data_IF_853501417297
#
_entry.id   IF_853501417297
#
_cell.length_a   1.000
_cell.length_b   1.000
_cell.length_c   1.000
_cell.angle_alpha   90.00
_cell.angle_beta   90.00
_cell.angle_gamma   90.00
#
_symmetry.space_group_name_H-M   'P 1'
#
loop_
_entity.id
_entity.type
_entity.pdbx_description
1 polymer ?
#
# COMPACT_ATOMS: atom_id res chain seq x y z
N UNK A 1 23.07 21.87 -8.11
CA UNK A 1 22.06 21.39 -7.41
C UNK A 1 21.31 21.61 -6.53
N UNK A 2 19.90 21.49 -8.01
CA UNK A 2 18.93 22.22 -7.31
C UNK A 2 18.06 21.98 -6.01
N UNK A 3 18.20 22.59 -4.97
CA UNK A 3 17.69 22.21 -3.35
C UNK A 3 16.34 21.40 -3.78
N UNK A 4 16.00 20.02 -3.34
CA UNK A 4 14.69 19.73 -3.57
C UNK A 4 14.08 19.88 -2.04
N UNK A 5 13.11 20.57 -2.45
CA UNK A 5 12.03 21.45 -1.54
C UNK A 5 11.91 20.39 -0.14
N UNK A 6 11.84 20.43 0.73
CA UNK A 6 11.45 20.02 2.02
C UNK A 6 9.83 19.49 1.96
N UNK A 7 10.15 18.17 1.44
CA UNK A 7 8.70 16.81 1.20
C UNK A 7 8.16 16.94 2.69
N UNK A 8 6.83 16.34 2.60
CA UNK A 8 6.10 16.30 3.73
C UNK A 8 6.47 15.47 4.63
N UNK A 9 5.95 14.69 5.71
CA UNK A 9 6.55 14.05 6.64
C UNK A 9 6.74 12.73 6.34
N UNK A 10 5.72 12.40 4.90
CA UNK A 10 5.97 10.81 4.27
C UNK A 10 7.22 10.52 3.00
N UNK A 11 7.25 12.08 2.92
CA UNK A 11 8.16 11.91 1.48
C UNK A 11 9.53 10.15 1.88
N UNK A 12 10.06 10.35 2.97
CA UNK A 12 11.44 9.22 2.95
C UNK A 12 10.32 8.20 2.54
N UNK A 13 9.17 7.85 2.88
CA UNK A 13 8.82 6.32 2.61
C UNK A 13 8.57 6.41 1.09
N UNK A 14 8.22 7.36 0.38
CA UNK A 14 7.82 7.04 -1.03
C UNK A 14 8.64 7.80 -2.30
N UNK A 15 9.68 8.78 -1.46
CA UNK A 15 11.02 9.47 -2.64
C UNK A 15 12.02 9.96 -1.44
N UNK A 16 12.74 8.66 -1.35
CA UNK A 16 13.99 8.81 -0.61
C UNK A 16 15.12 9.25 -1.28
N UNK A 17 15.94 9.85 -0.72
CA UNK A 17 17.64 10.35 -1.47
C UNK A 17 18.54 9.05 -1.12
N UNK A 18 17.65 7.76 -0.68
CA UNK A 18 18.60 6.63 -0.90
C UNK A 18 17.98 5.62 -0.05
N UNK A 19 18.38 4.20 -0.74
CA UNK A 19 17.63 3.26 -0.34
C UNK A 19 18.55 2.28 0.07
N UNK A 20 18.38 1.34 0.98
CA UNK A 20 19.32 0.35 1.31
C UNK A 20 18.69 -0.73 1.08
N UNK A 21 18.61 -1.76 0.02
CA UNK A 21 18.12 -3.34 0.69
C UNK A 21 18.90 -4.31 0.83
N UNK A 22 18.61 -5.02 1.91
CA UNK A 22 19.07 -5.91 2.86
C UNK A 22 18.70 -7.01 2.98
N UNK A 23 19.64 -7.94 1.96
CA UNK A 23 19.11 -9.04 2.03
C UNK A 23 18.58 -9.06 -0.08
N UNK A 24 19.06 -8.30 -1.08
CA UNK A 24 19.45 -8.28 -2.20
C UNK A 24 19.74 -9.67 -2.79
N UNK A 25 19.57 -10.03 -3.61
CA UNK A 25 19.76 -11.48 -4.08
C UNK A 25 19.89 -11.21 -6.08
N UNK A 26 20.61 -11.66 -6.83
CA UNK A 26 20.43 -11.89 -8.13
C UNK A 26 19.92 -13.20 -8.53
N UNK A 27 18.93 -13.85 -7.46
CA UNK A 27 18.45 -14.95 -7.66
C UNK A 27 16.52 -14.58 -8.54
N UNK A 28 16.42 -14.36 -9.51
CA UNK A 28 14.72 -14.16 -9.56
C UNK A 28 13.55 -15.05 -8.56
N UNK A 29 14.21 -16.07 -7.86
CA UNK A 29 13.14 -17.06 -7.32
C UNK A 29 12.86 -16.27 -5.62
N UNK A 30 13.76 -15.35 -5.56
CA UNK A 30 13.78 -14.60 -3.81
C UNK A 30 13.45 -13.38 -3.96
N UNK A 31 12.48 -12.98 -2.97
CA UNK A 31 12.16 -12.09 -3.25
C UNK A 31 13.36 -10.47 -2.92
N UNK A 32 14.24 -10.91 -2.67
CA UNK A 32 14.97 -9.76 -2.25
C UNK A 32 16.13 -9.40 -4.33
N UNK A 33 15.67 -10.33 -4.93
CA UNK A 33 15.95 -10.05 -6.47
C UNK A 33 14.82 -8.84 -6.73
N UNK A 34 13.49 -9.05 -6.78
CA UNK A 34 12.58 -8.27 -6.91
C UNK A 34 12.95 -6.56 -6.54
N UNK A 35 12.62 -6.80 -5.04
CA UNK A 35 13.26 -6.04 -4.37
C UNK A 35 14.06 -4.85 -4.60
N UNK A 36 15.76 -5.58 -5.16
CA UNK A 36 16.67 -4.64 -5.38
C UNK A 36 16.43 -4.54 -7.24
N UNK A 37 15.75 -4.92 -7.39
CA UNK A 37 15.48 -4.70 -9.25
C UNK A 37 14.70 -3.82 -9.26
N UNK A 38 13.89 -3.93 -8.61
CA UNK A 38 12.65 -2.60 -8.30
C UNK A 38 13.52 -1.07 -7.87
N UNK A 39 14.26 -1.37 -6.56
CA UNK A 39 14.86 0.00 -6.31
C UNK A 39 16.14 0.46 -7.18
N UNK A 40 16.46 -0.29 -8.22
CA UNK A 40 17.46 0.14 -9.27
C UNK A 40 16.62 0.55 -10.48
N UNK A 41 15.31 0.60 -10.85
CA UNK A 41 14.57 1.21 -11.52
C UNK A 41 14.87 3.10 -11.13
N UNK A 42 14.73 3.46 -10.23
CA UNK A 42 14.73 4.64 -9.85
C UNK A 42 16.59 5.33 -8.91
N UNK A 43 17.08 4.49 -9.84
CA UNK A 43 18.53 4.98 -9.51
C UNK A 43 19.41 6.08 -9.86
N UNK A 44 18.55 6.67 -11.29
CA UNK A 44 19.17 8.33 -11.56
C UNK A 44 17.86 9.01 -10.45
N UNK A 45 17.38 8.66 -9.58
CA UNK A 45 16.69 10.14 -8.65
C UNK A 45 17.42 9.73 -7.01
N UNK A 46 17.97 8.74 -6.88
CA UNK A 46 18.21 8.38 -5.58
C UNK A 46 19.51 7.60 -5.06
N UNK A 47 20.27 7.37 -4.48
CA UNK A 47 21.07 6.46 -4.25
C UNK A 47 20.69 4.98 -3.62
N UNK A 48 21.03 3.69 -4.64
CA UNK A 48 20.15 2.58 -4.16
C UNK A 48 21.64 1.72 -3.85
N UNK A 49 21.42 0.83 -2.62
CA UNK A 49 22.53 0.32 -1.86
C UNK A 49 22.11 -1.14 -2.09
N UNK A 50 22.61 -2.00 -2.66
CA UNK A 50 22.50 -3.23 -2.17
C UNK A 50 23.50 -4.25 -1.14
N UNK A 51 22.63 -4.80 -0.25
CA UNK A 51 23.62 -5.79 1.01
C UNK A 51 23.16 -7.17 0.70
N UNK A 52 24.19 -8.00 0.44
CA UNK A 52 24.07 -9.03 0.72
C UNK A 52 25.73 -9.94 1.27
N UNK A 53 25.59 -10.14 2.51
CA UNK A 53 26.87 -10.98 3.26
C UNK A 53 27.57 -11.73 2.60
N UNK A 54 26.61 -12.45 1.01
CA UNK A 54 27.69 -13.46 0.66
C UNK A 54 27.79 -13.28 -0.88
N UNK A 55 27.69 -11.63 -0.87
CA UNK A 55 28.43 -11.11 -2.51
C UNK A 55 27.58 -11.48 -3.24
N UNK A 56 27.98 -10.79 -4.82
CA UNK A 56 27.14 -10.77 -5.97
C UNK A 56 26.97 -9.20 -6.63
N UNK A 57 26.35 -9.24 -7.65
CA UNK A 57 25.62 -8.15 -8.39
C UNK A 57 24.57 -8.79 -9.18
N UNK A 58 23.57 -7.22 -9.08
CA UNK A 58 22.28 -7.34 -10.04
C UNK A 58 22.65 -5.87 -10.70
N UNK A 59 22.49 -5.99 -12.23
CA UNK A 59 22.62 -4.87 -12.89
C UNK A 59 23.09 -4.14 -12.93
N UNK A 60 24.98 -4.77 -12.82
CA UNK A 60 26.23 -4.00 -12.70
C UNK A 60 26.94 -3.01 -11.30
N UNK A 61 25.53 -3.56 -9.91
CA UNK A 61 26.17 -2.85 -9.06
C UNK A 61 26.01 -4.11 -7.98
N UNK A 62 27.59 -4.07 -7.42
CA UNK A 62 28.16 -5.19 -6.61
C UNK A 62 26.96 -5.02 -5.39
N UNK A 63 27.14 -5.92 -4.30
CA UNK A 63 26.39 -5.97 -3.26
C UNK A 63 27.47 -5.73 -2.23
N UNK A 64 26.76 -5.17 -1.30
CA UNK A 64 27.97 -4.56 -0.43
C UNK A 64 27.86 -6.13 1.30
N UNK A 65 28.69 -6.21 1.80
CA UNK A 65 28.61 -7.14 2.78
C UNK A 65 27.61 -6.90 4.05
N UNK A 66 27.87 -5.63 4.30
CA UNK A 66 26.96 -4.88 5.46
C UNK A 66 26.53 -4.04 5.37
N UNK A 67 25.87 -2.99 6.42
CA UNK A 67 25.26 -1.73 6.76
C UNK A 67 26.46 -0.64 6.48
N UNK A 68 27.56 -1.24 7.50
CA UNK A 68 28.61 -0.57 7.77
C UNK A 68 29.49 -0.67 6.84
N UNK A 69 29.29 -0.93 5.94
CA UNK A 69 30.12 -0.80 4.69
C UNK A 69 29.44 0.13 3.65
N UNK A 70 28.23 0.87 4.20
CA UNK A 70 27.60 1.87 3.29
C UNK A 70 28.33 3.28 3.43
N UNK A 71 28.25 4.23 2.40
CA UNK A 71 28.86 5.31 2.28
C UNK A 71 28.68 6.55 2.94
N UNK A 72 27.39 6.45 3.97
CA UNK A 72 26.44 7.13 4.65
C UNK A 72 25.17 6.77 5.11
N UNK A 73 24.54 6.82 5.99
CA UNK A 73 23.12 6.77 6.37
C UNK A 73 22.02 6.86 5.38
N UNK A 74 21.66 5.52 5.47
CA UNK A 74 20.21 5.25 4.52
C UNK A 74 19.32 5.66 4.81
N UNK A 75 18.47 6.55 4.50
CA UNK A 75 17.28 7.26 4.86
C UNK A 75 16.14 6.41 4.86
N UNK A 76 16.24 5.04 3.63
CA UNK A 76 15.23 4.11 3.89
C UNK A 76 15.74 2.71 3.68
N UNK A 77 15.62 1.91 4.43
CA UNK A 77 16.05 0.55 4.32
C UNK A 77 14.71 -0.57 4.24
N UNK A 78 15.09 -1.28 3.35
CA UNK A 78 14.16 -2.36 3.16
C UNK A 78 14.87 -3.86 3.17
N UNK A 79 14.38 -4.72 4.24
CA UNK A 79 14.53 -6.05 4.47
C UNK A 79 14.14 -6.87 4.23
N UNK A 80 14.63 -7.68 3.22
CA UNK A 80 14.18 -9.15 3.35
C UNK A 80 15.18 -10.71 3.04
N UNK A 81 15.57 -10.29 4.31
CA UNK A 81 16.67 -11.34 5.16
C UNK A 81 15.77 -12.19 5.54
N UNK A 82 16.22 -13.56 6.33
CA UNK A 82 15.62 -14.49 6.77
C UNK A 82 14.80 -14.28 8.13
N UNK A 83 13.92 -14.17 8.65
CA UNK A 83 13.30 -14.39 9.81
C UNK A 83 14.16 -13.74 11.12
N UNK A 84 15.04 -14.64 11.59
CA UNK A 84 16.09 -14.39 12.34
C UNK A 84 16.97 -13.38 12.39
N UNK A 85 17.17 -12.89 11.22
CA UNK A 85 18.26 -11.95 10.85
C UNK A 85 17.19 -10.30 11.00
N UNK A 86 15.75 -10.40 10.47
CA UNK A 86 15.31 -9.04 10.73
C UNK A 86 15.90 -8.06 12.11
N UNK A 87 15.54 -8.38 13.05
CA UNK A 87 15.76 -7.95 14.63
C UNK A 87 17.07 -7.46 14.11
N UNK A 88 18.55 -8.01 14.04
CA UNK A 88 19.33 -7.58 13.65
C UNK A 88 20.00 -6.08 13.18
N UNK A 89 19.39 -6.82 11.69
CA UNK A 89 19.06 -5.72 10.67
C UNK A 89 18.58 -4.30 10.97
N UNK A 90 17.23 -4.29 11.74
CA UNK A 90 16.92 -2.92 11.96
C UNK A 90 17.75 -2.25 12.84
N UNK A 91 18.46 -3.00 13.64
CA UNK A 91 19.16 -2.45 14.94
C UNK A 91 20.23 -1.49 14.68
N UNK A 92 20.93 -2.44 13.55
CA UNK A 92 22.31 -2.06 12.40
C UNK A 92 21.54 -0.85 12.01
N UNK A 93 20.74 -0.46 11.49
CA UNK A 93 20.28 0.46 10.72
C UNK A 93 19.73 1.56 11.03
N UNK A 94 19.09 1.59 12.60
CA UNK A 94 19.15 2.44 13.60
C UNK A 94 20.48 2.88 13.89
N UNK A 95 21.23 2.28 14.51
CA UNK A 95 22.68 2.65 14.71
C UNK A 95 23.52 3.49 13.31
N UNK A 96 23.12 2.84 12.12
CA UNK A 96 23.34 3.52 10.85
C UNK A 96 22.98 5.30 11.05
N UNK A 97 22.01 5.10 11.35
CA UNK A 97 21.18 6.51 11.33
C UNK A 97 19.93 6.92 10.39
N UNK A 98 19.53 5.22 9.96
CA UNK A 98 18.20 5.18 9.38
C UNK A 98 16.92 5.82 10.25
N UNK A 99 15.71 6.09 9.37
CA UNK A 99 14.71 6.20 10.12
C UNK A 99 13.69 5.95 9.69
N UNK A 100 13.75 5.19 7.88
CA UNK A 100 12.58 4.74 7.36
C UNK A 100 12.67 2.99 7.13
N UNK A 101 12.17 2.27 7.60
CA UNK A 101 12.01 0.77 7.26
C UNK A 101 10.59 0.03 6.79
N UNK A 102 11.25 -0.55 5.57
CA UNK A 102 10.17 -1.79 5.15
C UNK A 102 10.73 -2.76 5.89
N UNK A 103 9.61 -3.89 6.15
CA UNK A 103 10.39 -4.98 6.54
C UNK A 103 9.40 -6.20 5.94
N UNK A 104 9.71 -6.66 4.68
CA UNK A 104 8.88 -7.47 4.41
C UNK A 104 8.97 -8.97 4.49
N UNK A 105 9.89 -9.47 5.24
CA UNK A 105 9.66 -11.19 5.76
C UNK A 105 9.16 -11.14 6.78
N UNK A 106 8.26 -12.49 6.77
CA UNK A 106 6.90 -12.79 7.26
C UNK A 106 7.64 -13.34 8.43
N UNK A 107 6.82 -13.85 9.43
CA UNK A 107 7.30 -15.02 10.47
C UNK A 107 8.75 -14.48 11.15
N UNK A 108 8.95 -13.62 11.49
CA UNK A 108 10.04 -12.71 12.15
C UNK A 108 9.99 -12.78 13.80
N UNK A 109 8.58 -13.03 14.37
CA UNK A 109 8.23 -13.51 15.91
C UNK A 109 6.91 -13.78 15.64
N UNK A 110 6.43 -13.51 17.25
CA UNK A 110 5.13 -13.13 17.50
C UNK A 110 4.64 -11.57 17.34
N UNK A 111 3.49 -11.47 17.54
CA UNK A 111 3.02 -9.75 17.61
C UNK A 111 3.51 -8.83 18.65
N UNK A 112 4.35 -9.81 19.75
CA UNK A 112 4.75 -8.81 20.62
C UNK A 112 6.31 -8.51 20.14
N UNK A 113 6.84 -9.39 19.12
CA UNK A 113 8.13 -9.10 18.91
C UNK A 113 7.97 -7.81 17.79
N UNK A 114 6.80 -7.95 17.36
CA UNK A 114 6.77 -7.18 16.32
C UNK A 114 7.00 -5.60 16.18
N UNK A 115 6.33 -5.56 17.36
CA UNK A 115 5.67 -4.41 18.55
C UNK A 115 6.84 -3.90 18.97
N UNK A 116 7.65 -4.57 19.68
CA UNK A 116 9.28 -4.51 20.29
C UNK A 116 9.97 -3.21 18.79
N UNK A 117 9.94 -4.53 17.86
CA UNK A 117 10.53 -3.99 16.31
C UNK A 117 10.15 -2.57 15.95
N UNK A 118 8.93 -2.21 16.04
CA UNK A 118 8.46 -0.96 15.71
C UNK A 118 8.49 0.23 17.11
N UNK A 119 8.72 -0.04 17.95
CA UNK A 119 9.27 0.80 19.42
C UNK A 119 10.36 1.05 19.34
N UNK A 120 11.53 0.23 19.26
CA UNK A 120 13.05 0.22 18.94
C UNK A 120 13.11 1.42 18.04
N UNK A 121 12.52 1.08 16.54
CA UNK A 121 12.51 2.29 15.28
C UNK A 121 12.28 3.82 16.00
N UNK A 122 10.75 3.95 16.49
CA UNK A 122 10.29 4.96 16.91
C UNK A 122 10.94 5.63 18.23
N UNK A 123 11.56 4.94 19.01
CA UNK A 123 12.16 5.34 19.95
C UNK A 123 13.11 6.58 19.52
N UNK A 124 13.85 5.90 18.39
CA UNK A 124 14.80 6.88 17.33
C UNK A 124 14.24 7.87 16.80
N UNK A 125 13.09 8.18 16.87
CA UNK A 125 12.23 9.28 15.19
C UNK A 125 11.95 8.90 13.91
N UNK A 126 12.17 7.24 14.18
CA UNK A 126 12.06 6.43 13.04
C UNK A 126 10.52 5.99 12.22
N UNK A 127 10.24 5.17 11.28
CA UNK A 127 9.31 4.50 10.95
C UNK A 127 9.39 3.55 10.74
N UNK A 128 8.38 2.31 10.94
CA UNK A 128 8.32 1.15 9.81
C UNK A 128 6.78 0.53 9.55
N UNK A 129 7.22 0.17 8.32
CA UNK A 129 6.33 -0.25 7.47
C UNK A 129 6.07 -2.09 7.45
N UNK A 130 4.78 -2.63 7.63
CA UNK A 130 5.48 -3.92 8.09
C UNK A 130 5.15 -4.51 9.80
N UNK A 131 5.97 -5.72 9.54
CA UNK A 131 6.49 -6.90 8.86
C UNK A 131 5.43 -7.59 8.02
N UNK A 132 6.03 -8.54 7.21
CA UNK A 132 5.06 -8.89 6.67
C UNK A 132 4.25 -8.46 5.79
N UNK A 133 4.59 -7.62 4.61
CA UNK A 133 4.28 -6.61 3.95
C UNK A 133 4.96 -6.86 2.49
N UNK A 134 4.27 -6.14 1.30
CA UNK A 134 4.54 -6.60 -0.09
C UNK A 134 5.90 -5.09 -0.25
N UNK A 135 5.47 -4.35 0.01
CA UNK A 135 6.60 -2.77 0.38
C UNK A 135 5.98 -1.91 -0.49
N UNK A 136 6.11 -0.78 -1.13
CA UNK A 136 5.87 0.44 -1.13
C UNK A 136 6.39 0.30 -3.17
N UNK A 137 5.24 1.41 -3.21
CA UNK A 137 5.25 1.94 -4.80
C UNK A 137 5.25 3.25 -4.79
N UNK A 138 5.66 4.34 -5.70
CA UNK A 138 5.68 5.32 -6.04
C UNK A 138 5.81 5.51 -7.45
N UNK A 139 4.86 6.04 -8.83
CA UNK A 139 4.79 5.59 -9.84
C UNK A 139 5.55 7.21 -10.10
N UNK A 140 5.15 8.36 -9.69
CA UNK A 140 6.25 9.66 -9.97
C UNK A 140 7.37 9.92 -9.48
N UNK A 141 7.78 8.92 -8.56
CA UNK A 141 9.19 8.73 -8.24
C UNK A 141 10.10 7.91 -8.44
N UNK A 142 9.38 7.04 -9.34
CA UNK A 142 10.09 5.90 -9.77
C UNK A 142 10.41 5.04 -9.04
N UNK A 143 9.69 5.01 -7.60
CA UNK A 143 10.01 3.90 -6.62
C UNK A 143 9.80 2.90 -6.54
N UNK A 144 9.91 1.49 -6.45
CA UNK A 144 9.75 0.17 -6.68
C UNK A 144 10.15 -0.48 -5.72
N UNK A 145 9.79 -0.96 -4.83
CA UNK A 145 10.10 -1.75 -3.15
C UNK A 145 9.03 -2.79 -3.04
N UNK A 146 8.77 -3.55 -3.84
CA UNK A 146 7.69 -4.36 -4.09
C UNK A 146 8.29 -5.52 -5.74
N UNK A 147 7.40 -6.07 -5.38
CA UNK A 147 7.08 -7.33 -6.55
C UNK A 147 5.75 -7.37 -7.04
N UNK A 148 5.65 -7.76 -8.52
CA UNK A 148 4.68 -7.55 -9.24
C UNK A 148 3.97 -6.43 -10.20
N UNK A 149 3.36 -6.26 -10.74
CA UNK A 149 3.45 -5.15 -11.73
C UNK A 149 2.44 -3.66 -11.38
N UNK A 150 2.89 -2.36 -11.29
CA UNK A 150 1.88 -1.54 -10.77
C UNK A 150 2.08 -0.30 -11.93
N UNK A 151 1.53 -0.39 -12.73
CA UNK A 151 1.59 0.62 -13.80
C UNK A 151 0.75 1.83 -13.12
N UNK A 152 1.49 3.01 -13.85
CA UNK A 152 1.11 4.22 -13.61
C UNK A 152 -0.15 4.95 -13.35
N UNK A 153 -0.58 5.71 -12.80
CA UNK A 153 -1.73 6.35 -12.58
C UNK A 153 -2.22 6.95 -11.76
N UNK A 154 -3.50 7.19 -11.73
CA UNK A 154 -4.13 8.01 -10.32
C UNK A 154 -4.94 7.78 -9.48
N UNK A 155 -4.93 6.31 -8.93
CA UNK A 155 -5.14 5.32 -8.25
C UNK A 155 -4.22 5.15 -6.72
N UNK A 156 -4.40 5.91 -5.82
CA UNK A 156 -3.81 5.37 -4.30
C UNK A 156 -4.20 4.08 -4.26
N UNK A 157 -3.08 3.27 -3.60
CA UNK A 157 -3.70 1.97 -3.10
C UNK A 157 -2.89 1.61 -1.63
N UNK A 158 -3.98 1.80 -0.73
CA UNK A 158 -3.23 0.69 0.79
C UNK A 158 -3.92 -0.46 0.80
N UNK A 159 -3.12 -1.55 1.04
CA UNK A 159 -3.69 -3.14 1.58
C UNK A 159 -3.15 -3.94 2.81
N UNK A 160 -3.83 -4.36 2.88
CA UNK A 160 -3.43 -5.55 4.05
C UNK A 160 -2.92 -7.29 3.85
N UNK A 161 -3.58 -6.98 2.22
CA UNK A 161 -3.23 -8.07 1.50
C UNK A 161 -2.25 -7.89 0.11
N UNK A 162 -1.81 -8.51 0.55
CA UNK A 162 -0.17 -8.35 -1.47
C UNK A 162 -0.92 -9.34 -2.85
N UNK A 163 -1.85 -10.19 -2.40
CA UNK A 163 -2.45 -10.95 -3.25
C UNK A 163 -3.34 -10.07 -4.12
N UNK A 164 -4.13 -9.63 -3.04
CA UNK A 164 -5.82 -8.75 -3.47
C UNK A 164 -4.72 -7.50 -4.19
N UNK A 165 -4.53 -6.97 -3.34
CA UNK A 165 -3.13 -5.75 -4.13
C UNK A 165 -2.90 -6.15 -5.76
N UNK A 166 -2.02 -7.59 -5.74
CA UNK A 166 -1.96 -7.85 -7.29
C UNK A 166 -3.08 -7.72 -7.96
N UNK A 167 -4.25 -8.26 -7.47
CA UNK A 167 -5.30 -8.79 -8.38
C UNK A 167 -6.14 -7.10 -9.07
N UNK A 168 -6.16 -6.36 -7.52
CA UNK A 168 -6.83 -4.76 -7.87
C UNK A 168 -6.00 -4.41 -9.21
N UNK A 169 -4.72 -4.45 -8.95
CA UNK A 169 -3.62 -3.57 -9.70
C UNK A 169 -4.06 -4.38 -11.14
N UNK A 170 -3.97 -5.43 -11.64
CA UNK A 170 -4.31 -6.07 -12.76
C UNK A 170 -5.21 -5.66 -13.23
N UNK A 171 -6.73 -5.68 -12.40
CA UNK A 171 -7.91 -5.08 -13.04
C UNK A 171 -8.24 -3.76 -13.61
N UNK A 172 -7.48 -2.98 -12.86
CA UNK A 172 -6.83 -1.78 -13.15
C UNK A 172 -6.31 -1.72 -14.21
N UNK A 173 -5.58 -2.25 -14.42
CA UNK A 173 -5.04 -2.04 -15.87
C UNK A 173 -5.33 -2.52 -17.00
N UNK A 174 -6.21 -3.25 -16.59
CA UNK A 174 -7.00 -3.87 -18.37
C UNK A 174 -8.31 -3.32 -18.44
N UNK A 175 -8.80 -2.03 -17.18
CA UNK A 175 -9.45 -1.35 -17.25
C UNK A 175 -8.78 0.37 -18.00
N UNK A 176 -7.81 0.20 -18.38
CA UNK A 176 -7.50 1.25 -18.62
C UNK A 176 -6.52 2.26 -17.35
N UNK A 177 -6.43 1.81 -16.24
CA UNK A 177 -5.86 2.64 -15.15
C UNK A 177 -4.97 2.44 -14.35
N UNK A 178 -4.19 2.76 -13.66
CA UNK A 178 -3.37 2.40 -12.77
C UNK A 178 -3.20 3.07 -11.30
N UNK A 179 -1.61 2.69 -11.27
CA UNK A 179 -1.37 3.32 -9.92
C UNK A 179 -0.63 4.48 -9.58
N UNK A 180 -1.15 5.35 -8.40
CA UNK A 180 0.09 6.46 -8.14
C UNK A 180 0.95 6.15 -7.08
N UNK A 181 0.23 5.81 -5.78
CA UNK A 181 1.59 5.21 -4.99
C UNK A 181 0.72 3.67 -4.29
N UNK A 182 1.39 3.10 -3.65
CA UNK A 182 0.82 1.74 -3.38
C UNK A 182 1.72 1.64 -1.76
N UNK A 183 1.11 0.99 -0.72
CA UNK A 183 1.26 0.79 0.88
C UNK A 183 0.32 -0.33 0.66
N UNK A 184 1.74 -1.81 1.12
CA UNK A 184 1.37 -2.33 1.58
C UNK A 184 1.47 -2.54 3.51
N UNK A 185 0.50 -3.00 3.82
CA UNK A 185 0.63 -2.63 5.36
C UNK A 185 1.08 -4.00 5.96
N UNK A 186 0.83 -5.11 5.64
CA UNK A 186 1.34 -6.34 6.58
C UNK A 186 1.13 -5.80 7.78
N UNK A 187 1.71 -5.92 9.12
CA UNK A 187 0.83 -6.85 10.71
C UNK A 187 0.63 -5.45 10.99
N UNK A 188 0.97 -4.11 10.51
CA UNK A 188 0.50 -2.95 11.24
C UNK A 188 1.40 -2.67 12.52
N UNK A 189 2.45 -2.90 12.28
CA UNK A 189 3.11 -2.54 13.99
C UNK A 189 3.25 -1.51 14.34
N UNK A 190 3.72 -0.90 13.39
CA UNK A 190 4.06 1.20 13.69
C UNK A 190 3.02 1.95 12.60
N UNK A 191 3.11 1.78 11.20
CA UNK A 191 2.71 2.56 10.28
C UNK A 191 1.43 1.56 10.05
N UNK A 192 -0.14 1.75 10.14
CA UNK A 192 -1.26 1.65 10.33
C UNK A 192 -2.26 2.29 8.54
N UNK A 193 -3.43 1.24 8.79
CA UNK A 193 -4.18 2.20 7.44
C UNK A 193 -4.63 3.72 7.41
N UNK A 194 -4.69 4.16 8.54
CA UNK A 194 -4.89 5.61 9.00
C UNK A 194 -4.03 6.18 8.83
N UNK A 195 -2.52 5.55 8.62
CA UNK A 195 -1.15 6.37 8.26
C UNK A 195 -0.53 6.64 7.20
N UNK A 196 -1.46 5.10 6.55
CA UNK A 196 -1.20 5.13 5.12
C UNK A 196 -2.16 6.17 3.91
N UNK A 197 -3.76 6.20 4.44
CA UNK A 197 -4.39 6.88 3.95
C UNK A 197 -4.19 8.69 3.99
N UNK A 198 -3.56 9.11 5.28
CA UNK A 198 -2.83 9.84 5.53
C UNK A 198 -1.72 10.79 4.77
N UNK A 199 -1.28 9.72 4.19
CA UNK A 199 -0.10 9.92 2.75
C UNK A 199 -0.50 10.08 2.01
N UNK A 200 -1.34 9.48 1.32
CA UNK A 200 -2.52 9.49 0.65
C UNK A 200 -2.81 10.98 0.10
N UNK A 201 -3.68 11.36 0.85
CA UNK A 201 -4.65 12.38 0.79
C UNK A 201 -3.68 13.75 0.16
N UNK A 202 -2.59 13.81 0.11
CA UNK A 202 -2.06 15.14 0.09
C UNK A 202 -1.49 14.89 -1.29
N UNK A 203 -1.21 13.83 -1.70
CA UNK A 203 -0.67 13.36 -3.02
C UNK A 203 -1.60 13.96 -3.99
N UNK A 204 -0.77 14.82 -5.37
CA UNK A 204 -1.32 15.24 -6.12
C UNK A 204 -2.00 14.23 -7.65
N UNK A 205 -1.00 13.15 -7.46
CA UNK A 205 -1.28 12.54 -8.75
C UNK A 205 -2.37 11.11 -8.09
N UNK A 206 -2.51 11.11 -7.07
CA UNK A 206 -3.58 10.37 -6.68
C UNK A 206 -4.88 11.14 -7.08
N UNK A 207 -5.98 10.73 -7.39
CA UNK A 207 -7.30 11.06 -7.65
C UNK A 207 -8.44 10.43 -6.83
N UNK A 208 -8.29 8.71 -6.58
CA UNK A 208 -9.33 7.65 -6.25
C UNK A 208 -8.16 6.83 -4.96
N UNK A 209 -8.60 6.58 -3.60
CA UNK A 209 -7.72 6.07 -3.01
C UNK A 209 -8.20 4.87 -3.04
N UNK A 210 -7.90 3.53 -2.63
CA UNK A 210 -8.34 1.95 -3.27
C UNK A 210 -7.90 1.54 -1.79
N UNK A 211 -8.85 0.94 -0.95
CA UNK A 211 -8.37 0.62 0.48
C UNK A 211 -8.74 -1.06 0.65
N UNK A 212 -7.71 -1.97 0.69
CA UNK A 212 -8.23 -3.14 1.71
C UNK A 212 -8.06 -3.00 3.11
N UNK A 213 -8.75 -3.62 4.22
CA UNK A 213 -8.55 -3.33 5.45
C UNK A 213 -8.86 -4.59 6.12
N UNK A 214 -8.43 -5.04 7.07
CA UNK A 214 -8.69 -6.13 7.57
C UNK A 214 -8.78 -5.78 9.47
N UNK A 215 -8.17 -4.97 10.07
CA UNK A 215 -7.97 -4.26 11.12
C UNK A 215 -7.51 -2.52 11.14
N UNK A 216 -8.67 -2.02 11.25
CA UNK A 216 -8.23 -0.81 11.82
C UNK A 216 -7.61 0.17 12.76
N UNK A 217 -7.13 -0.74 13.43
CA UNK A 217 -6.40 -0.45 15.01
C UNK A 217 -7.32 0.93 15.76
N UNK A 218 -7.41 2.00 15.30
CA UNK A 218 -7.80 2.97 16.11
C UNK A 218 -9.32 3.69 15.17
N UNK A 219 -10.34 2.85 15.37
CA UNK A 219 -11.70 2.78 14.09
C UNK A 219 -11.83 4.81 14.03
N UNK A 220 -11.28 5.17 15.19
CA UNK A 220 -11.79 6.88 15.29
C UNK A 220 -11.19 7.16 14.46
N UNK A 221 -9.85 7.54 14.67
CA UNK A 221 -8.55 7.75 13.91
C UNK A 221 -8.71 7.27 12.14
N UNK A 222 -9.49 6.08 11.97
CA UNK A 222 -9.35 6.16 10.67
C UNK A 222 -10.78 6.59 10.19
N UNK A 223 -12.34 7.00 10.78
CA UNK A 223 -12.97 7.53 10.73
C UNK A 223 -12.82 9.05 10.47
N UNK A 224 -12.14 9.64 11.41
CA UNK A 224 -11.32 11.33 10.90
C UNK A 224 -10.61 11.47 9.24
N UNK A 225 -9.92 10.44 9.47
CA UNK A 225 -8.88 10.40 7.94
C UNK A 225 -9.74 9.85 6.92
N UNK A 226 -10.85 9.13 6.75
CA UNK A 226 -11.94 9.10 5.94
C UNK A 226 -12.55 10.56 5.27
N UNK A 227 -12.74 11.06 6.42
CA UNK A 227 -13.75 12.93 6.34
C UNK A 227 -12.21 13.02 5.93
N UNK A 228 -11.20 13.63 6.14
CA UNK A 228 -10.54 14.58 5.66
C UNK A 228 -10.29 14.07 4.20
N UNK A 229 -10.12 12.87 3.58
CA UNK A 229 -10.15 12.05 2.24
C UNK A 229 -10.89 13.01 1.58
N UNK A 230 -12.42 12.87 1.92
CA UNK A 230 -13.73 13.49 1.42
C UNK A 230 -13.34 15.19 1.14
N UNK A 231 -13.11 15.87 2.53
CA UNK A 231 -12.80 17.16 2.65
C UNK A 231 -11.46 17.68 1.52
N UNK A 232 -10.77 16.50 1.25
CA UNK A 232 -9.74 16.95 0.21
C UNK A 232 -10.35 16.16 -1.28
N UNK A 233 -11.32 16.29 -1.76
CA UNK A 233 -11.84 15.85 -3.01
C UNK A 233 -11.59 14.32 -3.41
N UNK A 234 -10.92 13.43 -2.46
CA UNK A 234 -10.29 12.20 -2.64
C UNK A 234 -11.43 10.89 -1.96
N UNK A 235 -12.40 10.61 -3.30
CA UNK A 235 -13.11 9.07 -2.22
C UNK A 235 -12.53 8.51 -2.17
N UNK A 236 -12.54 7.46 -0.92
CA UNK A 236 -11.92 6.16 -0.62
C UNK A 236 -12.78 5.12 -0.59
N UNK A 237 -12.27 4.08 -1.71
CA UNK A 237 -13.12 2.75 -1.56
C UNK A 237 -12.53 1.45 -0.89
N UNK A 238 -13.33 1.14 -0.07
CA UNK A 238 -12.86 0.61 0.83
C UNK A 238 -13.44 -0.86 0.66
N UNK A 239 -12.60 -1.53 1.02
CA UNK A 239 -13.23 -3.09 0.96
C UNK A 239 -12.27 -3.58 2.92
N UNK A 240 -13.43 -4.39 3.13
CA UNK A 240 -12.87 -5.32 4.28
C UNK A 240 -12.98 -6.67 4.62
N UNK A 241 -12.46 -7.21 5.63
CA UNK A 241 -12.62 -8.64 5.73
C UNK A 241 -14.12 -9.14 6.56
N UNK A 242 -15.03 -9.77 6.97
CA UNK A 242 -15.96 -10.49 7.71
C UNK A 242 -17.20 -10.00 7.75
N UNK A 243 -17.74 -9.62 6.19
CA UNK A 243 -19.35 -9.27 6.18
C UNK A 243 -19.95 -10.78 6.59
N UNK A 244 -19.35 -11.68 6.44
CA UNK A 244 -20.05 -12.97 7.29
C UNK A 244 -19.19 -13.78 8.38
N UNK A 245 -20.11 -13.94 9.10
CA UNK A 245 -19.47 -14.97 10.71
C UNK A 245 -18.04 -15.77 10.21
N UNK A 246 -18.55 -16.11 8.56
CA UNK A 246 -17.46 -16.85 8.33
C UNK A 246 -16.13 -16.83 7.67
N UNK A 247 -16.39 -15.76 6.87
CA UNK A 247 -15.59 -14.55 6.63
C UNK A 247 -14.48 -13.75 7.43
N UNK A 248 -15.35 -13.37 8.74
CA UNK A 248 -14.80 -12.92 10.03
C UNK A 248 -13.87 -14.09 10.57
N UNK A 249 -14.05 -15.25 10.82
CA UNK A 249 -13.65 -16.14 11.34
C UNK A 249 -12.12 -16.45 10.64
N UNK A 250 -12.36 -16.45 9.14
CA UNK A 250 -11.06 -16.98 8.17
C UNK A 250 -10.20 -15.44 8.41
N UNK A 251 -10.79 -14.52 8.37
CA UNK A 251 -9.83 -13.04 8.65
C UNK A 251 -8.89 -13.14 9.83
N UNK A 252 -9.49 -13.77 10.87
CA UNK A 252 -9.26 -13.76 12.38
C UNK A 252 -8.22 -14.48 12.82
N UNK A 253 -7.83 -15.97 11.81
CA UNK A 253 -7.34 -17.05 11.99
C UNK A 253 -6.11 -16.11 10.94
N UNK A 254 -6.21 -15.70 9.97
CA UNK A 254 -5.24 -15.28 9.33
C UNK A 254 -4.33 -14.15 9.73
N UNK A 255 -5.16 -13.36 10.42
CA UNK A 255 -4.58 -11.94 10.77
C UNK A 255 -3.98 -12.16 12.42
N UNK A 256 -4.68 -12.63 13.31
CA UNK A 256 -4.71 -13.00 14.62
C UNK A 256 -5.62 -11.23 15.43
N UNK A 257 -6.15 -11.00 14.52
CA UNK A 257 -6.93 -9.93 15.04
C UNK A 257 -8.78 -9.66 14.78
N UNK A 258 -8.69 -9.23 15.77
CA UNK A 258 -10.52 -8.90 15.85
C UNK A 258 -11.04 -7.70 14.80
N UNK A 259 -11.87 -9.19 13.78
CA UNK A 259 -12.07 -8.20 13.09
C UNK A 259 -13.53 -7.22 13.12
N UNK A 260 -13.84 -6.15 12.76
CA UNK A 260 -14.73 -4.80 13.15
C UNK A 260 -15.78 -5.19 13.01
N UNK A 261 -17.02 -5.39 13.59
CA UNK A 261 -18.26 -5.81 13.02
C UNK A 261 -18.92 -4.69 11.71
N UNK A 262 -19.13 -5.56 10.89
CA UNK A 262 -19.51 -5.02 9.56
C UNK A 262 -20.70 -3.89 9.25
N UNK A 263 -21.41 -3.93 10.19
CA UNK A 263 -22.39 -2.59 10.83
C UNK A 263 -21.91 -1.64 10.85
N UNK A 264 -21.04 -1.96 11.90
CA UNK A 264 -20.01 -0.48 12.61
C UNK A 264 -19.42 0.02 11.38
N UNK A 265 -18.56 -0.97 11.02
CA UNK A 265 -17.73 -0.18 9.75
C UNK A 265 -18.61 0.33 8.21
N UNK A 266 -19.70 0.04 8.03
CA UNK A 266 -20.61 0.70 7.04
C UNK A 266 -21.46 1.55 7.36
N UNK A 267 -21.17 1.87 8.94
CA UNK A 267 -22.25 3.05 9.57
C UNK A 267 -20.76 4.17 9.62
N UNK A 268 -19.71 4.29 9.84
CA UNK A 268 -18.60 4.89 9.70
C UNK A 268 -18.16 5.57 8.40
N UNK A 269 -18.12 4.83 7.69
CA UNK A 269 -18.29 4.67 6.14
C UNK A 269 -19.10 6.31 5.44
N UNK A 270 -20.24 5.38 5.75
CA UNK A 270 -21.50 6.43 5.76
C UNK A 270 -21.23 7.82 5.56
N UNK A 271 -21.28 7.66 7.33
CA UNK A 271 -20.89 8.91 8.16
C UNK A 271 -19.34 9.89 7.21
N UNK A 272 -18.66 8.81 7.09
CA UNK A 272 -17.18 9.49 6.52
C UNK A 272 -17.43 10.12 4.86
N UNK A 273 -18.16 9.37 4.35
CA UNK A 273 -18.35 9.35 3.04
C UNK A 273 -17.56 8.64 2.24
N UNK A 274 -16.82 7.69 2.69
CA UNK A 274 -16.30 6.29 2.07
C UNK A 274 -17.50 5.60 1.24
N UNK A 275 -16.87 4.55 0.24
CA UNK A 275 -17.66 3.76 -0.52
C UNK A 275 -16.88 2.20 -0.21
N UNK A 276 -17.91 1.62 0.54
CA UNK A 276 -17.86 0.17 1.77
C UNK A 276 -18.25 -0.70 0.25
N UNK A 277 -17.51 -1.36 -0.46
CA UNK A 277 -17.45 -2.32 -1.46
C UNK A 277 -17.39 -3.68 -1.23
N UNK A 278 -17.73 -4.74 -2.05
CA UNK A 278 -18.00 -6.20 -2.22
C UNK A 278 -16.71 -6.58 -2.74
N UNK A 279 -15.83 -6.34 -3.29
CA UNK A 279 -14.93 -7.29 -3.81
C UNK A 279 -14.53 -6.02 -4.85
N UNK A 280 -13.22 -6.74 -5.65
CA UNK A 280 -11.96 -6.08 -6.44
C UNK A 280 -12.61 -5.58 -7.54
N UNK A 281 -13.36 -6.33 -8.21
CA UNK A 281 -14.44 -5.76 -9.33
C UNK A 281 -15.03 -4.39 -9.36
N UNK A 282 -16.05 -4.78 -8.43
CA UNK A 282 -16.65 -3.09 -8.12
C UNK A 282 -15.99 -2.48 -7.92
N UNK A 283 -14.69 -2.20 -6.78
CA UNK A 283 -13.42 -1.49 -6.95
C UNK A 283 -13.00 -0.61 -7.79
N UNK A 284 -12.86 -1.47 -8.64
CA UNK A 284 -12.03 -1.56 -10.38
C UNK A 284 -13.34 -0.50 -10.79
N UNK A 285 -14.63 -0.77 -11.14
CA UNK A 285 -15.61 -0.51 -12.13
C UNK A 285 -15.99 0.72 -11.57
N UNK A 286 -15.81 0.89 -10.07
CA UNK A 286 -16.32 2.17 -9.14
C UNK A 286 -14.85 3.23 -9.61
N UNK A 287 -14.30 2.83 -9.37
CA UNK A 287 -12.54 3.42 -9.67
C UNK A 287 -12.65 4.11 -10.87
N UNK A 288 -12.76 3.55 -11.94
CA UNK A 288 -12.97 3.98 -13.15
C UNK A 288 -13.96 5.01 -13.43
N UNK A 289 -15.14 4.68 -12.90
CA UNK A 289 -16.19 5.64 -13.19
C UNK A 289 -15.87 7.32 -12.40
N UNK A 290 -15.01 6.90 -11.38
CA UNK A 290 -15.10 8.40 -10.44
C UNK A 290 -13.46 8.71 -11.53
N UNK A 291 -13.07 7.97 -11.53
CA UNK A 291 -11.87 8.66 -12.57
C UNK A 291 -12.31 8.78 -13.92
N UNK A 292 -13.48 9.15 -14.62
CA UNK A 292 -14.20 9.63 -15.86
C UNK A 292 -13.88 11.00 -15.85
N UNK A 293 -13.54 11.19 -17.05
CA UNK A 293 -13.14 13.29 -17.29
C UNK A 293 -14.19 14.47 -16.46
N UNK A 294 -15.72 13.60 -16.88
CA UNK A 294 -16.99 13.94 -16.55
C UNK A 294 -17.72 13.32 -15.54
N UNK A 295 -18.01 13.87 -14.36
CA UNK A 295 -19.12 13.02 -13.81
C UNK A 295 -20.68 13.02 -13.89
N UNK A 296 -21.28 12.39 -14.15
CA UNK A 296 -22.90 12.90 -13.75
C UNK A 296 -23.32 13.61 -13.17
N UNK A 297 -23.83 14.76 -13.85
CA UNK A 297 -24.60 15.88 -12.84
C UNK A 297 -26.09 15.59 -12.61
N UNK A 298 -26.71 14.44 -12.62
CA UNK A 298 -27.84 13.93 -12.73
C UNK A 298 -27.72 12.65 -12.27
N UNK A 299 -29.29 12.00 -12.22
CA UNK A 299 -29.64 10.96 -12.04
C UNK A 299 -30.54 9.76 -13.33
N UNK A 300 -30.34 10.84 -14.61
CA UNK A 300 -30.97 10.53 -15.81
C UNK A 300 -29.90 10.00 -17.00
N UNK A 301 -30.01 8.68 -17.00
CA UNK A 301 -29.55 8.11 -17.57
C UNK A 301 -30.03 7.25 -18.77
N UNK A 302 -29.26 7.12 -19.89
CA UNK A 302 -30.21 6.99 -21.57
C UNK A 302 -29.07 5.71 -21.74
N UNK A 303 -29.49 4.65 -22.28
CA UNK A 303 -29.26 3.51 -22.80
C UNK A 303 -29.67 3.84 -24.32
N UNK A 304 -28.37 3.36 -24.82
CA UNK A 304 -28.71 3.21 -26.36
C UNK A 304 -27.85 2.18 -26.89
N UNK A 305 -28.26 1.13 -28.04
CA UNK A 305 -27.50 0.59 -28.49
C UNK A 305 -28.29 -0.34 -29.58
N UNK A 306 -27.57 -1.27 -30.53
CA UNK A 306 -28.30 -2.05 -31.82
C UNK A 306 -28.93 -3.34 -31.43
N UNK A 307 -29.15 -3.68 -30.07
CA UNK A 307 -30.16 -4.82 -29.68
C UNK A 307 -30.86 -4.40 -28.56
N UNK A 308 -31.84 -5.28 -28.70
CA UNK A 308 -33.12 -5.06 -27.66
C UNK A 308 -32.68 -5.60 -26.09
N UNK A 309 -32.10 -7.01 -26.32
CA UNK A 309 -31.93 -7.59 -25.36
C UNK A 309 -30.70 -6.89 -24.28
N UNK A 310 -29.67 -6.54 -24.65
CA UNK A 310 -28.41 -5.63 -23.69
C UNK A 310 -29.29 -4.79 -23.61
N UNK A 311 -29.99 -3.75 -23.57
CA UNK A 311 -30.47 -2.45 -23.61
C UNK A 311 -31.41 -2.69 -22.56
N UNK A 312 -32.14 -3.67 -22.60
CA UNK A 312 -33.58 -4.03 -21.31
C UNK A 312 -32.55 -4.50 -20.18
N UNK A 313 -31.43 -5.26 -20.55
CA UNK A 313 -30.45 -5.95 -19.17
C UNK A 313 -29.90 -4.56 -18.21
N UNK A 314 -29.38 -3.53 -19.26
CA UNK A 314 -28.35 -2.44 -18.83
C UNK A 314 -30.17 -1.14 -18.07
N UNK A 315 -31.03 -1.08 -18.93
CA UNK A 315 -32.35 -0.73 -17.76
C UNK A 315 -32.31 -1.08 -16.74
N UNK A 316 -32.70 -2.30 -16.41
CA UNK A 316 -32.59 -2.82 -15.41
C UNK A 316 -31.65 -2.36 -14.40
N UNK A 317 -30.05 -2.78 -14.64
CA UNK A 317 -29.14 -2.74 -13.89
C UNK A 317 -28.60 -0.96 -13.61
N UNK A 318 -29.51 0.06 -13.98
CA UNK A 318 -29.61 1.25 -13.83
C UNK A 318 -30.78 2.02 -12.77
N UNK A 319 -32.04 0.65 -12.79
CA UNK A 319 -32.81 0.98 -11.97
C UNK A 319 -32.53 0.93 -10.34
N UNK A 320 -33.36 1.73 -9.86
CA UNK A 320 -32.80 2.22 -8.59
C UNK A 320 -33.88 0.43 -7.31
N UNK A 321 -32.91 0.15 -7.33
CA UNK A 321 -33.19 -1.21 -6.61
C UNK A 321 -34.29 -0.79 -5.39
N UNK A 322 -35.48 -0.79 -4.81
CA UNK A 322 -35.95 -0.19 -3.86
C UNK A 322 -35.51 -0.87 -2.79
N UNK A 323 -35.43 0.33 -1.97
CA UNK A 323 -34.55 -0.47 -0.55
C UNK A 323 -35.99 -1.04 0.32
N UNK A 324 -35.30 -2.76 0.28
CA UNK A 324 -36.12 -3.65 0.75
C UNK A 324 -35.96 -3.31 2.47
N UNK A 325 -37.09 -3.08 3.08
CA UNK A 325 -36.82 -2.42 4.55
C UNK A 325 -35.90 -2.99 5.54
#
# INVERSE_FOLDING_TARGET
MTGRPAGGPWEPLFDPRSVAVVGASDNPEKWGYWLAAGALTGRHRRSVHLVNRRGGSLQGVPFLPGLDALPGAPEHIVVAVPPSGVRQVVVDGVAAGARWFTVITSGAGAAAEDRELAALVTAHGGRLLGPNCMGVVDTGSDLRLTWGDFPRGEVGMVSQSGNLALETARLLARAGQGISRFVSLGNQSDIDAADALEALIPHPATRVIAAYVEDFRDGRRMARTLGAARAAGKPVLLLTAGRSEAAGRAAASHTGALVSAHATVAAVCRDAGALLLHGAGELVDTAVALLAPALPRGRRVAVAGDSGGPCAQAAVAVTPRGRDG
#
